data_IF_479719015538
#
_entry.id   IF_479719015538
#
_cell.length_a   1.000
_cell.length_b   1.000
_cell.length_c   1.000
_cell.angle_alpha   90.00
_cell.angle_beta   90.00
_cell.angle_gamma   90.00
#
_symmetry.space_group_name_H-M   'P 1'
#
loop_
_entity.id
_entity.type
_entity.pdbx_description
1 polymer ?
#
# COMPACT_ATOMS: atom_id res chain seq x y z
N UNK A 1 -58.56 -60.33 13.66
CA UNK A 1 -58.00 -58.90 13.70
C UNK A 1 -56.76 -58.50 13.48
N UNK A 2 -57.39 -57.31 12.72
CA UNK A 2 -56.62 -56.73 11.44
C UNK A 2 -55.16 -56.26 11.96
N UNK A 3 -54.60 -56.16 11.13
CA UNK A 3 -52.70 -55.46 11.13
C UNK A 3 -53.52 -53.67 11.18
N UNK A 4 -52.83 -53.07 12.58
CA UNK A 4 -52.95 -51.70 11.69
C UNK A 4 -51.45 -51.16 12.06
N UNK A 5 -50.65 -50.66 10.41
CA UNK A 5 -49.28 -50.02 10.23
C UNK A 5 -50.01 -48.87 10.18
N UNK A 6 -49.25 -47.68 11.18
CA UNK A 6 -49.42 -46.65 10.37
C UNK A 6 -48.15 -45.85 11.59
N UNK A 7 -47.37 -44.87 11.11
CA UNK A 7 -46.76 -44.35 9.80
C UNK A 7 -45.76 -43.20 9.91
N UNK A 8 -45.24 -42.88 9.47
CA UNK A 8 -43.79 -42.57 9.01
C UNK A 8 -43.42 -41.13 10.21
N UNK A 9 -42.29 -41.02 10.28
CA UNK A 9 -41.45 -39.34 10.71
C UNK A 9 -40.18 -39.94 10.47
N UNK A 10 -39.76 -39.46 9.54
CA UNK A 10 -37.95 -39.38 9.84
C UNK A 10 -37.53 -37.68 10.27
N UNK A 11 -36.57 -38.33 10.77
CA UNK A 11 -35.38 -36.91 11.11
C UNK A 11 -35.94 -36.19 12.49
N UNK A 12 -35.49 -36.00 13.35
CA UNK A 12 -35.40 -35.37 14.35
C UNK A 12 -34.29 -35.63 15.73
N UNK A 13 -32.86 -36.03 14.71
CA UNK A 13 -31.82 -35.87 15.61
C UNK A 13 -32.50 -35.01 15.95
N UNK A 14 -31.67 -34.08 17.58
CA UNK A 14 -31.90 -32.80 17.45
C UNK A 14 -30.39 -32.36 17.59
N UNK A 15 -30.38 -31.50 16.62
CA UNK A 15 -29.36 -30.79 16.34
C UNK A 15 -28.72 -30.26 16.94
N UNK A 16 -27.60 -30.72 17.94
CA UNK A 16 -27.00 -30.21 19.07
C UNK A 16 -25.84 -28.76 18.35
N UNK A 17 -26.89 -27.83 18.05
CA UNK A 17 -26.27 -26.80 18.18
C UNK A 17 -25.45 -25.95 19.03
N UNK A 18 -24.46 -26.66 18.83
CA UNK A 18 -22.53 -26.84 19.79
C UNK A 18 -22.64 -25.56 19.32
N UNK A 19 -23.08 -24.11 20.46
CA UNK A 19 -22.19 -23.13 20.63
C UNK A 19 -20.88 -22.75 20.87
N UNK A 20 -20.08 -22.98 19.60
CA UNK A 20 -18.53 -23.13 19.11
C UNK A 20 -18.26 -21.71 20.14
N UNK A 21 -17.28 -21.66 20.80
CA UNK A 21 -16.89 -20.81 21.21
C UNK A 21 -16.39 -19.40 20.47
N UNK A 22 -16.73 -18.80 19.88
CA UNK A 22 -16.01 -18.53 18.58
C UNK A 22 -14.75 -17.02 18.86
N UNK A 23 -15.09 -16.85 20.52
CA UNK A 23 -14.21 -15.77 21.01
C UNK A 23 -12.40 -16.03 20.74
N UNK A 24 -12.37 -17.10 21.29
CA UNK A 24 -11.29 -17.61 21.66
C UNK A 24 -10.40 -18.12 20.27
N UNK A 25 -11.60 -18.28 19.18
CA UNK A 25 -11.14 -18.70 17.68
C UNK A 25 -10.91 -17.76 16.71
N UNK A 26 -11.35 -15.72 16.83
CA UNK A 26 -11.17 -15.26 16.12
C UNK A 26 -9.68 -14.95 16.86
N UNK A 27 -9.79 -14.51 18.04
CA UNK A 27 -8.24 -14.38 18.28
C UNK A 27 -7.31 -14.87 17.73
N UNK A 28 -7.48 -15.58 17.74
CA UNK A 28 -6.16 -16.94 17.17
C UNK A 28 -5.90 -17.02 15.49
N UNK A 29 -6.97 -16.56 15.09
CA UNK A 29 -7.47 -16.01 13.39
C UNK A 29 -6.94 -14.84 13.41
N UNK A 30 -6.98 -13.87 14.29
CA UNK A 30 -6.70 -12.27 14.02
C UNK A 30 -4.82 -12.21 14.32
N UNK A 31 -4.40 -12.81 15.14
CA UNK A 31 -3.26 -13.31 15.65
C UNK A 31 -2.50 -13.90 14.11
N UNK A 32 -2.77 -14.56 13.36
CA UNK A 32 -2.29 -15.35 12.34
C UNK A 32 -2.37 -13.70 11.22
N UNK A 33 -3.92 -13.14 11.23
CA UNK A 33 -3.71 -12.08 10.07
C UNK A 33 -2.86 -11.01 10.34
N UNK A 34 -2.54 -11.01 11.49
CA UNK A 34 -1.48 -9.79 11.91
C UNK A 34 -0.39 -10.05 11.63
N UNK A 35 -0.03 -11.18 12.31
CA UNK A 35 1.45 -12.02 11.80
C UNK A 35 1.84 -12.06 10.27
N UNK A 36 0.86 -12.53 9.15
CA UNK A 36 0.95 -12.27 7.89
C UNK A 36 1.28 -10.42 7.47
N UNK A 37 0.25 -9.74 8.21
CA UNK A 37 0.40 -8.74 7.62
C UNK A 37 1.76 -7.76 7.76
N UNK A 38 2.33 -8.45 9.20
CA UNK A 38 4.11 -7.49 9.63
C UNK A 38 5.15 -8.07 8.87
N UNK A 39 5.00 -9.58 8.45
CA UNK A 39 5.77 -10.06 7.68
C UNK A 39 6.35 -9.70 6.55
N UNK A 40 5.35 -8.61 5.90
CA UNK A 40 5.66 -8.07 4.26
C UNK A 40 7.01 -7.05 5.09
N UNK A 41 8.02 -7.02 4.41
CA UNK A 41 9.36 -6.31 4.11
C UNK A 41 8.70 -4.81 3.67
N UNK A 42 8.81 -3.67 4.12
CA UNK A 42 8.79 -2.34 3.42
C UNK A 42 9.52 -2.40 2.16
N UNK A 43 8.88 -2.23 1.02
CA UNK A 43 9.73 -2.31 -0.15
C UNK A 43 10.51 -0.15 -0.41
N UNK A 44 11.46 -0.18 0.33
CA UNK A 44 12.00 0.77 0.16
C UNK A 44 13.00 1.35 -1.42
N UNK A 45 12.16 1.39 -2.04
CA UNK A 45 12.76 2.29 -3.39
C UNK A 45 13.43 3.47 -2.98
N UNK A 46 14.74 2.96 -2.71
CA UNK A 46 15.90 4.21 -2.67
C UNK A 46 16.18 4.05 -4.45
N UNK A 47 16.37 5.43 -4.82
CA UNK A 47 16.86 5.43 -6.44
C UNK A 47 18.32 6.51 -5.82
N UNK A 48 19.41 5.36 -6.45
CA UNK A 48 20.51 6.51 -5.85
C UNK A 48 20.99 7.22 -7.56
N UNK A 49 20.38 8.68 -6.79
CA UNK A 49 20.57 9.48 -8.03
C UNK A 49 22.06 10.38 -7.87
N UNK A 50 22.57 10.06 -8.73
CA UNK A 50 23.88 10.55 -8.82
C UNK A 50 23.84 11.94 -9.11
N UNK A 51 23.94 13.33 -8.78
CA UNK A 51 23.93 14.69 -9.20
C UNK A 51 25.10 14.87 -9.84
N UNK A 52 25.44 15.45 -10.91
CA UNK A 52 26.51 15.48 -11.58
C UNK A 52 27.07 16.77 -10.73
N UNK A 53 28.22 16.70 -9.76
CA UNK A 53 28.82 17.67 -9.53
C UNK A 53 29.45 18.47 -10.44
N UNK A 54 29.04 19.25 -11.44
CA UNK A 54 29.72 19.98 -12.67
C UNK A 54 30.18 20.97 -11.70
N UNK A 55 32.02 21.66 -12.24
CA UNK A 55 32.37 22.75 -11.34
C UNK A 55 31.59 23.92 -10.68
N UNK A 56 31.26 23.67 -9.45
CA UNK A 56 30.69 24.69 -8.89
C UNK A 56 31.76 26.05 -8.50
N UNK A 57 32.28 26.34 -9.79
CA UNK A 57 33.12 27.78 -9.68
C UNK A 57 32.01 28.57 -9.96
N UNK A 58 31.55 29.42 -9.00
CA UNK A 58 31.38 31.10 -10.13
C UNK A 58 32.49 31.24 -11.22
N UNK A 59 31.92 31.40 -12.64
CA UNK A 59 32.35 32.28 -13.11
C UNK A 59 33.51 33.07 -12.62
N UNK A 60 34.79 32.75 -12.90
CA UNK A 60 35.81 33.62 -12.44
C UNK A 60 36.21 34.70 -13.16
N UNK A 61 35.40 35.00 -14.90
CA UNK A 61 35.41 36.09 -15.32
C UNK A 61 34.19 36.78 -15.04
N UNK A 62 34.48 38.08 -14.66
CA UNK A 62 33.10 39.06 -14.72
C UNK A 62 32.22 39.02 -15.94
N UNK A 63 30.95 39.16 -15.86
CA UNK A 63 30.31 39.28 -17.43
C UNK A 63 30.86 40.51 -17.95
N UNK A 64 30.79 40.49 -19.52
CA UNK A 64 31.43 41.75 -20.32
C UNK A 64 30.38 42.09 -20.47
N UNK A 65 30.14 43.37 -19.77
CA UNK A 65 28.76 44.55 -20.15
C UNK A 65 28.98 44.93 -21.25
N UNK A 66 28.37 44.68 -22.38
CA UNK A 66 28.51 45.36 -23.63
C UNK A 66 27.21 46.54 -23.78
N UNK A 67 28.22 48.06 -23.60
CA UNK A 67 27.13 48.49 -23.34
C UNK A 67 26.89 49.37 -24.88
N UNK A 68 25.63 49.32 -25.65
CA UNK A 68 25.36 49.67 -27.07
C UNK A 68 24.11 51.23 -27.15
N UNK A 69 24.92 52.42 -27.29
CA UNK A 69 24.04 53.27 -27.08
C UNK A 69 23.73 53.21 -28.65
N UNK A 70 22.86 53.94 -28.85
CA UNK A 70 22.04 54.35 -30.43
C UNK A 70 21.96 56.05 -29.96
N UNK A 71 22.33 56.62 -31.29
CA UNK A 71 22.52 57.91 -31.15
C UNK A 71 20.73 58.43 -32.19
N UNK A 72 20.44 59.82 -32.14
CA UNK A 72 19.62 60.03 -32.22
C UNK A 72 19.31 59.81 -33.95
N UNK A 73 20.08 59.51 -34.87
CA UNK A 73 20.10 59.54 -35.98
C UNK A 73 19.76 57.74 -36.39
N UNK A 74 19.88 57.40 -35.84
CA UNK A 74 20.17 55.72 -35.51
C UNK A 74 21.55 54.32 -35.76
N UNK A 75 22.35 55.22 -35.25
CA UNK A 75 23.67 55.16 -35.88
C UNK A 75 23.82 54.41 -34.41
N UNK A 76 24.56 53.09 -34.24
CA UNK A 76 24.80 52.23 -33.13
C UNK A 76 26.31 52.25 -33.33
#
# INVERSE_FOLDING_TARGET
>A
MGMQIGGGGSSSEPEVMTELNMTPLIDVMLVLIIMFIITIPIQNHSINLNLPTGPSSPPTTEPVVINIDVDFDGTV
#
